data_IF_704385301054
#
_entry.id   IF_704385301054
#
_cell.length_a   1.000
_cell.length_b   1.000
_cell.length_c   1.000
_cell.angle_alpha   90.00
_cell.angle_beta   90.00
_cell.angle_gamma   90.00
#
_symmetry.space_group_name_H-M   'P 1'
#
loop_
_entity.id
_entity.type
_entity.pdbx_description
1 polymer ?
#
# COMPACT_ATOMS: atom_id res chain seq x y z
N UNK A 1 14.47 3.69 8.94
CA UNK A 1 14.18 2.73 7.53
C UNK A 1 12.57 2.82 7.34
N UNK A 2 12.08 2.90 6.63
CA UNK A 2 10.70 2.68 6.16
C UNK A 2 10.81 1.80 5.42
N UNK A 3 9.59 1.05 5.13
CA UNK A 3 8.50 0.34 4.22
C UNK A 3 7.15 0.18 3.83
N UNK A 4 6.73 -0.15 2.71
CA UNK A 4 5.68 -0.09 2.95
C UNK A 4 5.13 -1.33 1.68
N UNK A 5 4.30 -2.04 2.04
CA UNK A 5 3.69 -2.84 1.56
C UNK A 5 2.41 -2.97 1.05
N UNK A 6 2.34 -3.45 0.29
CA UNK A 6 0.91 -3.18 -0.87
C UNK A 6 0.68 -4.21 -1.69
N UNK A 7 -0.55 -5.21 -1.04
CA UNK A 7 -1.19 -6.00 -2.06
C UNK A 7 -2.62 -5.97 -2.53
N UNK A 8 -2.84 -5.92 -3.81
CA UNK A 8 -3.93 -5.71 -4.59
C UNK A 8 -4.62 -6.78 -4.96
N UNK A 9 -6.34 -6.94 -4.89
CA UNK A 9 -7.02 -7.95 -4.84
C UNK A 9 -7.05 -8.67 -6.25
N UNK A 10 -5.92 -9.13 -7.00
CA UNK A 10 -5.97 -9.07 -8.31
C UNK A 10 -6.90 -10.15 -8.68
N UNK A 11 -7.39 -10.50 -8.45
CA UNK A 11 -8.18 -11.96 -8.33
C UNK A 11 -9.87 -10.70 -9.22
N UNK A 12 -9.91 -9.83 -8.21
CA UNK A 12 -11.75 -9.08 -8.21
C UNK A 12 -11.02 -7.96 -9.52
N UNK A 13 -10.11 -7.49 -9.47
CA UNK A 13 -9.74 -6.48 -10.47
C UNK A 13 -9.98 -6.85 -11.89
N UNK A 14 -9.61 -8.20 -11.93
CA UNK A 14 -9.66 -8.98 -13.09
C UNK A 14 -10.81 -9.09 -13.69
N UNK A 15 -11.76 -9.56 -12.39
CA UNK A 15 -12.94 -9.98 -12.97
C UNK A 15 -14.34 -8.96 -12.89
N UNK A 16 -13.90 -8.14 -12.77
CA UNK A 16 -14.74 -7.02 -12.51
C UNK A 16 -14.78 -5.91 -13.77
N UNK A 17 -13.59 -6.22 -14.00
CA UNK A 17 -13.05 -5.71 -15.54
C UNK A 17 -13.29 -4.01 -15.29
N UNK A 18 -13.16 -3.25 -14.26
CA UNK A 18 -13.44 -1.74 -14.32
C UNK A 18 -11.78 -1.35 -14.56
N UNK A 19 -11.02 -1.92 -14.24
CA UNK A 19 -9.45 -1.51 -14.61
C UNK A 19 -8.83 -1.62 -15.21
N UNK A 20 -7.55 -1.83 -15.47
CA UNK A 20 -6.37 -2.69 -15.79
C UNK A 20 -5.48 -3.10 -15.04
N UNK A 21 -4.89 -3.88 -14.60
CA UNK A 21 -4.47 -4.01 -13.46
C UNK A 21 -3.02 -3.56 -14.16
N UNK A 22 -2.45 -3.56 -14.68
CA UNK A 22 -0.83 -3.14 -15.13
C UNK A 22 -1.29 -1.53 -14.78
N UNK A 23 -1.85 -0.43 -14.95
CA UNK A 23 -2.06 0.32 -14.91
C UNK A 23 -2.17 0.57 -13.46
N UNK A 24 -2.77 -0.19 -12.79
CA UNK A 24 -3.02 0.16 -11.49
C UNK A 24 -1.88 0.03 -10.82
N UNK A 25 -0.85 -0.96 -11.10
CA UNK A 25 0.46 -1.30 -10.62
C UNK A 25 1.48 -0.26 -10.78
N UNK A 26 1.33 0.26 -11.97
CA UNK A 26 2.50 1.67 -12.59
C UNK A 26 1.96 2.28 -12.32
N UNK A 27 0.49 3.01 -11.71
CA UNK A 27 0.32 4.13 -10.75
C UNK A 27 1.02 4.11 -9.53
N UNK A 28 1.01 2.76 -8.96
CA UNK A 28 1.60 2.45 -7.36
C UNK A 28 3.24 2.73 -7.27
N UNK A 29 3.57 2.01 -8.73
CA UNK A 29 4.84 1.95 -8.53
C UNK A 29 5.55 3.37 -8.21
N UNK A 30 5.26 4.12 -9.30
CA UNK A 30 4.95 5.59 -9.79
C UNK A 30 5.35 6.37 -7.81
N UNK A 31 4.76 5.99 -7.43
CA UNK A 31 4.74 6.80 -6.13
C UNK A 31 5.90 6.41 -4.89
N UNK A 32 6.73 5.60 -6.02
CA UNK A 32 7.71 5.40 -4.67
C UNK A 32 9.05 5.05 -5.91
N UNK A 33 8.55 5.70 -7.15
CA UNK A 33 10.30 5.91 -8.19
C UNK A 33 11.28 6.54 -7.31
N UNK A 34 12.28 6.30 -7.62
CA UNK A 34 13.49 6.98 -7.47
C UNK A 34 13.74 6.96 -6.02
N UNK A 35 13.34 6.70 -4.84
CA UNK A 35 13.68 7.31 -3.18
C UNK A 35 13.21 5.75 -2.80
N UNK A 36 12.44 5.01 -3.39
CA UNK A 36 12.47 3.64 -2.95
C UNK A 36 12.85 2.28 -3.73
N UNK A 37 13.35 1.40 -3.06
CA UNK A 37 13.49 -0.28 -4.22
C UNK A 37 12.61 -0.99 -3.75
N UNK A 38 11.92 -1.56 -4.98
CA UNK A 38 10.88 -2.05 -5.19
C UNK A 38 11.44 -3.75 -5.10
N UNK A 39 10.28 -4.77 -4.29
CA UNK A 39 10.42 -6.34 -4.45
C UNK A 39 9.66 -6.80 -4.60
N UNK A 40 8.54 -7.52 -5.66
CA UNK A 40 8.23 -8.27 -5.42
C UNK A 40 7.88 -9.75 -4.75
N UNK A 41 7.24 -9.97 -4.36
CA UNK A 41 6.79 -10.96 -2.94
C UNK A 41 6.17 -11.88 -3.78
N UNK A 42 6.46 -13.47 -2.87
CA UNK A 42 5.99 -14.91 -3.91
C UNK A 42 4.78 -14.83 -3.96
N UNK A 43 3.68 -13.72 -2.90
CA UNK A 43 2.45 -14.04 -2.79
C UNK A 43 1.66 -12.74 -3.78
N UNK A 44 2.71 -12.07 -4.78
CA UNK A 44 2.57 -10.93 -5.43
C UNK A 44 1.73 -9.45 -4.90
N UNK A 45 2.33 -9.56 -3.60
CA UNK A 45 2.39 -8.10 -3.33
C UNK A 45 3.64 -7.45 -3.39
N UNK A 46 3.90 -6.29 -3.36
CA UNK A 46 4.75 -5.40 -3.30
C UNK A 46 5.55 -4.58 -2.46
N UNK A 47 6.78 -4.99 -2.26
CA UNK A 47 7.69 -3.84 -0.95
C UNK A 47 8.49 -3.22 -1.65
N UNK A 48 8.21 -1.67 -0.88
CA UNK A 48 8.36 -0.93 -1.43
C UNK A 48 9.68 -0.33 -0.21
N UNK A 49 11.38 -0.41 -0.48
CA UNK A 49 11.64 -0.68 0.87
C UNK A 49 12.77 1.29 0.62
N UNK A 50 12.40 1.81 1.56
CA UNK A 50 13.36 3.27 1.56
C UNK A 50 14.96 3.46 1.21
N UNK A 51 15.48 4.01 0.47
CA UNK A 51 16.95 3.64 0.17
C UNK A 51 17.57 4.57 0.92
N UNK A 52 18.66 4.35 1.64
CA UNK A 52 19.19 5.12 2.80
C UNK A 52 19.95 6.50 1.99
N UNK A 53 20.08 6.35 0.63
CA UNK A 53 20.82 7.61 0.17
C UNK A 53 20.04 8.40 -0.45
N UNK A 54 18.55 8.29 -0.42
CA UNK A 54 17.54 9.36 -1.15
C UNK A 54 16.77 9.54 0.26
N UNK A 55 15.98 10.83 -0.32
CA UNK A 55 15.03 11.13 0.61
C UNK A 55 13.82 10.47 0.45
N UNK A 56 13.26 9.15 1.31
CA UNK A 56 12.66 8.11 1.04
C UNK A 56 11.26 8.47 1.90
N UNK A 57 11.72 9.20 3.41
CA UNK A 57 10.67 9.58 4.18
C UNK A 57 9.86 10.18 3.34
N UNK A 58 9.63 11.18 2.33
CA UNK A 58 8.94 12.22 2.34
C UNK A 58 8.25 11.71 1.03
N UNK A 59 9.27 10.72 0.19
CA UNK A 59 8.78 9.92 -0.61
C UNK A 59 7.28 9.11 -0.23
N UNK A 60 7.56 8.39 0.93
CA UNK A 60 6.48 7.50 1.43
C UNK A 60 5.98 7.97 1.86
N UNK A 61 5.84 9.13 3.22
CA UNK A 61 4.70 10.24 3.16
C UNK A 61 3.50 10.56 2.03
N UNK A 62 3.77 10.60 1.13
CA UNK A 62 3.11 11.66 0.19
C UNK A 62 2.93 10.36 -1.28
N UNK A 63 3.08 8.91 -0.82
CA UNK A 63 2.67 8.12 -1.59
C UNK A 63 1.56 7.67 -0.71
N UNK A 64 1.48 7.31 0.65
CA UNK A 64 0.54 7.18 1.37
C UNK A 64 -1.05 8.01 1.60
N UNK A 65 -0.19 9.47 0.97
CA UNK A 65 -1.57 10.47 1.10
C UNK A 65 -2.21 10.43 -0.29
N UNK A 66 -1.27 10.12 -0.99
CA UNK A 66 -2.09 9.75 -3.06
C UNK A 66 -2.90 8.95 -2.70
N UNK A 67 -2.18 7.57 -2.30
CA UNK A 67 -3.05 6.41 -2.54
C UNK A 67 -3.96 5.97 -1.77
N UNK A 68 -4.18 6.97 -0.40
CA UNK A 68 -5.31 7.30 0.69
C UNK A 68 -6.76 8.00 0.12
N UNK A 69 -5.90 8.93 -1.53
CA UNK A 69 -7.04 9.16 -1.86
C UNK A 69 -7.66 8.87 -2.95
N UNK A 70 -7.61 7.44 -3.13
CA UNK A 70 -7.75 7.15 -4.62
C UNK A 70 -8.85 6.10 -4.40
N UNK A 71 -10.06 5.87 -5.15
CA UNK A 71 -11.19 5.43 -4.76
C UNK A 71 -10.71 3.88 -5.24
N UNK A 72 -10.17 3.85 -6.76
CA UNK A 72 -9.40 2.35 -6.97
C UNK A 72 -8.90 1.69 -5.96
N UNK A 73 -8.21 2.30 -5.56
CA UNK A 73 -7.08 1.78 -4.43
C UNK A 73 -8.01 1.33 -3.32
N UNK A 74 -8.49 1.98 -2.68
CA UNK A 74 -9.64 1.70 -1.57
C UNK A 74 -10.48 0.14 -1.90
N UNK A 75 -11.07 0.28 -3.20
CA UNK A 75 -11.58 -0.54 -3.68
C UNK A 75 -11.18 -2.07 -3.67
N UNK A 76 -9.38 -2.19 -4.48
CA UNK A 76 -9.03 -3.28 -4.59
C UNK A 76 -7.61 -3.19 -3.80
N UNK A 77 -7.42 -2.88 -2.54
CA UNK A 77 -6.42 -2.86 -1.86
C UNK A 77 -6.88 -4.26 -0.52
N UNK A 78 -6.18 -5.13 -1.13
CA UNK A 78 -6.40 -6.40 -0.23
C UNK A 78 -5.22 -6.45 1.13
N UNK A 79 -3.78 -5.63 1.12
CA UNK A 79 -3.36 -5.29 2.44
C UNK A 79 -2.20 -4.40 2.04
N UNK A 80 -1.93 -3.46 2.95
CA UNK A 80 -1.25 -2.09 2.89
C UNK A 80 -0.78 -1.84 4.40
N UNK A 81 0.71 -2.66 4.67
CA UNK A 81 1.43 -2.18 5.51
C UNK A 81 2.36 -1.26 5.72
N UNK A 82 2.66 -0.69 6.54
CA UNK A 82 3.64 0.38 6.95
C UNK A 82 4.31 -0.27 7.91
N UNK A 83 6.01 -0.92 7.78
CA UNK A 83 7.02 -0.90 8.25
C UNK A 83 8.01 0.30 8.95
N UNK A 84 8.42 0.63 10.14
CA UNK A 84 9.27 1.31 10.49
C UNK A 84 9.99 0.64 11.56
N UNK A 85 11.52 0.96 11.80
CA UNK A 85 12.28 0.82 12.77
C UNK A 85 13.32 2.33 13.48
N UNK A 86 12.04 3.52 13.27
CA UNK A 86 12.74 4.91 14.08
C UNK A 86 14.25 4.90 13.45
N UNK A 87 14.81 4.10 12.21
CA UNK A 87 16.37 4.41 11.57
C UNK A 87 17.06 4.29 12.76
N UNK A 88 16.76 2.90 13.75
CA UNK A 88 17.42 2.42 14.36
C UNK A 88 17.65 1.07 14.36
N UNK A 89 19.08 0.77 13.50
CA UNK A 89 18.77 -0.78 13.26
C UNK A 89 18.86 -1.89 14.18
N UNK A 90 19.35 -1.60 15.71
CA UNK A 90 19.29 -2.29 16.78
C UNK A 90 17.58 -2.75 17.29
N UNK A 91 16.26 -1.88 16.62
CA UNK A 91 15.46 -2.15 16.59
C UNK A 91 14.78 -2.82 15.54
N UNK A 92 13.84 -4.36 16.33
CA UNK A 92 12.81 -4.77 14.80
C UNK A 92 12.17 -3.28 14.41
N UNK A 93 11.62 -3.70 13.12
CA UNK A 93 10.91 -3.26 12.00
C UNK A 93 9.18 -3.14 13.16
N UNK A 94 8.50 -2.19 13.41
CA UNK A 94 6.89 -2.06 13.86
C UNK A 94 6.27 -2.13 12.58
N UNK A 95 5.30 -3.21 12.26
CA UNK A 95 4.28 -3.27 11.19
C UNK A 95 3.01 -2.56 11.55
N UNK A 96 2.66 -1.73 10.69
CA UNK A 96 1.12 -0.85 11.04
C UNK A 96 0.18 -1.28 9.72
N UNK A 97 -1.44 -1.69 10.39
CA UNK A 97 -1.81 -1.97 8.99
C UNK A 97 -2.26 -0.62 8.74
N UNK A 98 -2.27 -0.28 7.48
CA UNK A 98 -2.54 0.83 7.37
C UNK A 98 -3.94 0.69 6.65
N UNK A 99 -4.39 -0.12 6.06
CA UNK A 99 -5.87 -0.30 5.80
C UNK A 99 -6.64 -0.32 6.45
N UNK A 100 -6.56 -1.51 7.83
CA UNK A 100 -7.24 -1.43 8.52
C UNK A 100 -7.43 0.08 9.39
N UNK A 101 -6.40 0.73 9.56
CA UNK A 101 -6.63 2.29 10.19
C UNK A 101 -7.34 3.26 9.39
N UNK A 102 -7.23 3.27 7.69
CA UNK A 102 -8.27 3.62 6.62
C UNK A 102 -9.54 3.52 6.70
N UNK A 103 -9.58 2.07 6.92
CA UNK A 103 -10.90 1.50 6.71
C UNK A 103 -12.25 2.00 8.54
N UNK A 104 -11.18 2.79 9.05
CA UNK A 104 -11.94 2.88 9.93
C UNK A 104 -12.07 4.24 10.54
N UNK A 105 -11.31 5.19 9.53
CA UNK A 105 -11.28 6.58 9.74
C UNK A 105 -11.36 7.39 8.04
N UNK A 106 -11.30 6.99 7.07
CA UNK A 106 -11.42 7.42 6.11
C UNK A 106 -12.51 7.08 5.20
N UNK A 107 -13.39 8.14 4.92
CA UNK A 107 -14.75 7.52 4.68
C UNK A 107 -14.74 6.52 3.29
N UNK A 108 -13.76 7.17 2.47
CA UNK A 108 -13.15 6.61 1.10
C UNK A 108 -13.17 5.23 1.33
N UNK A 109 -12.62 4.79 2.31
CA UNK A 109 -11.81 2.92 2.51
C UNK A 109 -13.12 2.45 3.34
N UNK A 110 -13.97 2.80 4.05
CA UNK A 110 -15.19 2.78 4.75
C UNK A 110 -15.66 1.94 3.73
N UNK A 111 -16.49 2.37 3.25
CA UNK A 111 -17.50 2.06 2.00
C UNK A 111 -16.91 0.68 1.74
N UNK A 112 -15.87 -0.09 1.67
CA UNK A 112 -15.28 -1.49 0.77
C UNK A 112 -14.84 -2.27 2.06
N UNK A 113 -14.92 -1.25 3.40
CA UNK A 113 -14.96 -2.45 4.71
C UNK A 113 -16.30 -3.59 5.17
N UNK A 114 -17.24 -2.53 4.69
CA UNK A 114 -18.37 -3.08 5.00
C UNK A 114 -18.72 -4.34 3.51
N UNK A 115 -18.21 -4.21 2.06
CA UNK A 115 -18.25 -4.99 1.09
C UNK A 115 -17.58 -6.57 1.61
N UNK A 116 -16.01 -5.88 2.17
CA UNK A 116 -15.64 -7.02 2.56
C UNK A 116 -15.99 -8.10 4.08
N UNK A 117 -16.21 -7.33 4.54
CA UNK A 117 -17.02 -7.80 5.82
C UNK A 117 -17.69 -8.81 5.89
N UNK A 118 -18.01 -9.19 5.32
CA UNK A 118 -18.91 -10.12 5.48
C UNK A 118 -19.12 -11.12 5.19
N UNK A 119 -18.68 -11.16 5.45
CA UNK A 119 -19.61 -12.14 5.02
C UNK A 119 -19.50 -12.84 6.38
N UNK A 120 -19.67 -12.42 6.94
CA UNK A 120 -19.78 -13.17 8.04
C UNK A 120 -20.46 -14.06 8.39
#
# INVERSE_FOLDING_TARGET
MMKMLIQLDEERVLSDKKYALSDMWRIIDKQFAGECDKEVQPDGSVLYSGNPNKDYYTKIMLAYMSLSDKKWFAEYCKRWVWYDNDDNEDLPFQDIDVLGKERKRNPLFAIFSKSTGRSE
#
